data_IF_039974643204
#
_entry.id   IF_039974643204
#
_cell.length_a   1.000
_cell.length_b   1.000
_cell.length_c   1.000
_cell.angle_alpha   90.00
_cell.angle_beta   90.00
_cell.angle_gamma   90.00
#
_symmetry.space_group_name_H-M   'P 1'
#
loop_
_entity.id
_entity.type
_entity.pdbx_description
1 polymer ?
#
# COMPACT_ATOMS: atom_id res chain seq x y z
N UNK A 1 38.86 14.45 -18.26
CA UNK A 1 38.73 14.83 -17.03
C UNK A 1 38.82 14.06 -16.42
N UNK A 2 39.46 13.55 -14.89
CA UNK A 2 38.98 12.57 -14.04
C UNK A 2 37.85 12.82 -13.79
N UNK A 3 36.88 12.03 -13.29
CA UNK A 3 36.41 12.48 -12.35
C UNK A 3 37.12 11.75 -10.61
N UNK A 4 36.72 13.27 -10.00
CA UNK A 4 37.06 13.22 -8.80
C UNK A 4 36.92 12.48 -7.68
N UNK A 5 36.85 11.46 -7.26
CA UNK A 5 36.86 10.53 -6.39
C UNK A 5 35.39 11.52 -5.09
N UNK A 6 34.78 11.77 -5.05
CA UNK A 6 33.76 12.01 -4.22
C UNK A 6 33.66 10.83 -2.83
N UNK A 7 34.57 11.32 -2.12
CA UNK A 7 34.39 10.43 -0.64
C UNK A 7 33.75 11.02 0.38
N UNK A 8 32.17 10.09 0.48
CA UNK A 8 31.72 9.84 1.67
C UNK A 8 32.06 9.94 2.72
N UNK A 9 31.34 10.47 3.92
CA UNK A 9 31.40 9.50 5.33
C UNK A 9 30.02 9.57 5.29
N UNK A 10 29.68 7.65 5.75
CA UNK A 10 28.88 7.61 6.24
C UNK A 10 28.52 7.34 7.87
N UNK A 11 27.73 8.18 8.60
CA UNK A 11 26.99 8.08 9.58
C UNK A 11 25.78 7.53 10.44
N UNK A 12 25.76 6.56 11.01
CA UNK A 12 24.51 6.21 11.00
C UNK A 12 24.24 6.31 12.93
N UNK A 13 22.88 6.97 12.98
CA UNK A 13 22.50 6.89 14.50
C UNK A 13 21.18 5.73 14.84
N UNK A 14 20.65 5.34 16.10
CA UNK A 14 21.77 5.24 16.91
C UNK A 14 22.77 4.47 17.09
N UNK A 15 22.59 4.01 16.18
CA UNK A 15 24.21 2.56 16.14
C UNK A 15 24.95 2.93 15.28
N UNK A 16 26.43 3.05 15.86
CA UNK A 16 27.46 3.78 15.68
C UNK A 16 28.37 2.56 14.81
N UNK A 17 28.47 2.79 13.67
CA UNK A 17 29.51 1.85 13.31
C UNK A 17 31.43 2.55 13.19
N UNK A 18 31.92 1.25 13.88
CA UNK A 18 33.38 1.83 13.43
C UNK A 18 34.15 1.54 11.89
N UNK A 19 33.32 0.50 11.44
CA UNK A 19 34.11 1.24 9.57
C UNK A 19 32.37 0.40 9.07
N UNK A 20 32.13 0.85 7.67
CA UNK A 20 31.00 0.24 6.96
C UNK A 20 31.45 -0.30 6.17
N UNK A 21 31.20 -2.12 5.62
CA UNK A 21 31.64 -2.60 4.88
C UNK A 21 30.65 -2.38 3.47
N UNK A 22 29.43 -2.61 3.89
CA UNK A 22 28.54 -2.87 2.62
C UNK A 22 27.51 -2.29 2.73
N UNK A 23 26.66 -1.77 1.89
CA UNK A 23 25.46 -0.38 2.20
C UNK A 23 24.54 -1.01 0.70
N UNK A 24 23.63 -1.40 0.39
CA UNK A 24 23.17 -1.46 -0.14
C UNK A 24 21.31 -1.27 0.15
N UNK A 25 21.05 0.12 -0.32
CA UNK A 25 19.51 0.54 -0.50
C UNK A 25 18.52 0.62 -1.92
N UNK A 26 17.37 0.74 -1.75
CA UNK A 26 16.00 0.34 -2.73
C UNK A 26 14.97 0.99 -2.46
N UNK A 27 14.93 1.76 -3.53
CA UNK A 27 13.54 2.34 -3.43
C UNK A 27 12.63 2.51 -4.87
N UNK A 28 11.57 2.07 -4.83
CA UNK A 28 10.40 1.68 -5.91
C UNK A 28 8.93 2.21 -5.54
N UNK A 29 8.92 2.85 -5.88
CA UNK A 29 6.83 3.25 -6.43
C UNK A 29 6.09 1.79 -5.97
N UNK A 30 5.24 1.92 -5.28
CA UNK A 30 4.67 0.72 -4.47
C UNK A 30 5.52 0.04 -4.03
N UNK A 31 6.49 0.11 -3.31
CA UNK A 31 7.43 -0.52 -2.31
C UNK A 31 7.74 0.38 -1.16
N UNK A 32 7.67 -0.61 0.04
CA UNK A 32 8.44 -0.06 1.18
C UNK A 32 10.09 0.17 0.55
N UNK A 33 10.61 1.70 1.07
CA UNK A 33 11.86 1.59 1.25
C UNK A 33 13.13 0.64 1.50
N UNK A 34 13.63 -0.06 1.41
CA UNK A 34 14.76 -0.90 2.14
C UNK A 34 16.75 -0.40 2.10
N UNK A 35 16.94 -0.99 3.31
CA UNK A 35 18.52 -0.60 3.32
C UNK A 35 19.07 -2.08 3.65
N UNK A 36 20.12 -2.39 3.59
CA UNK A 36 20.93 -3.02 4.34
C UNK A 36 22.30 -2.21 4.73
N UNK A 37 22.64 -2.57 5.82
CA UNK A 37 23.72 -1.89 6.08
C UNK A 37 24.76 -3.29 7.11
N UNK A 38 26.06 -2.87 6.52
CA UNK A 38 27.15 -3.80 7.42
C UNK A 38 28.13 -3.00 7.80
N UNK A 39 28.67 -3.48 8.55
CA UNK A 39 30.06 -3.10 9.25
C UNK A 39 30.38 -3.33 10.39
N UNK A 40 31.73 -3.32 11.04
CA UNK A 40 32.34 -3.85 12.23
C UNK A 40 31.71 -1.97 13.42
N UNK A 41 31.29 -3.19 14.64
CA UNK A 41 31.03 -2.42 15.60
C UNK A 41 32.64 -2.41 16.86
N UNK A 42 31.78 -2.02 17.76
CA UNK A 42 32.94 -2.07 18.89
C UNK A 42 32.58 -3.02 19.74
N UNK A 43 33.30 -3.76 20.59
CA UNK A 43 33.44 -4.92 21.39
C UNK A 43 32.71 -4.50 22.48
N UNK A 44 32.94 -3.26 22.91
CA UNK A 44 32.23 -2.51 24.31
C UNK A 44 30.56 -1.96 24.19
N UNK A 45 30.19 -2.00 22.57
CA UNK A 45 28.90 -1.35 22.57
C UNK A 45 27.88 -2.48 22.08
N UNK A 46 28.71 -3.97 21.96
CA UNK A 46 27.69 -5.19 21.39
C UNK A 46 26.91 -4.84 22.27
N UNK A 47 26.63 -5.14 23.90
CA UNK A 47 25.58 -5.67 24.72
C UNK A 47 24.68 -4.37 24.75
N UNK A 48 24.85 -2.95 24.81
CA UNK A 48 23.97 -2.29 24.54
C UNK A 48 23.23 -2.14 22.98
N UNK A 49 23.97 -2.38 22.31
CA UNK A 49 23.50 -2.61 21.04
C UNK A 49 22.36 -3.64 20.64
N UNK A 50 22.82 -4.77 21.70
CA UNK A 50 22.25 -6.11 21.00
C UNK A 50 21.07 -5.76 22.10
N UNK A 51 21.02 -5.06 23.44
CA UNK A 51 19.48 -4.21 23.77
C UNK A 51 18.53 -3.36 23.19
N UNK A 52 19.27 -2.66 22.73
CA UNK A 52 18.47 -1.78 21.58
C UNK A 52 17.79 -2.59 20.60
N UNK A 53 18.24 -3.54 19.80
CA UNK A 53 17.95 -3.88 18.89
C UNK A 53 16.56 -5.14 19.44
N UNK A 54 16.86 -5.40 20.42
CA UNK A 54 15.53 -6.19 20.86
C UNK A 54 14.28 -5.19 20.91
N UNK A 55 14.27 -4.46 20.97
CA UNK A 55 13.30 -3.25 21.38
C UNK A 55 13.03 -2.46 19.65
N UNK A 56 11.84 -1.72 19.48
CA UNK A 56 11.26 -0.89 17.93
C UNK A 56 12.64 0.01 18.08
N UNK A 57 13.26 0.01 16.81
CA UNK A 57 14.56 0.98 16.75
C UNK A 57 14.69 1.73 15.48
N UNK A 58 14.83 2.82 15.35
CA UNK A 58 15.03 4.01 14.07
C UNK A 58 16.52 3.86 13.99
N UNK A 59 16.91 3.93 13.04
CA UNK A 59 18.01 3.94 12.36
C UNK A 59 17.76 5.22 11.11
N UNK A 60 18.89 6.23 11.44
CA UNK A 60 18.96 7.21 10.34
C UNK A 60 20.42 6.58 10.10
N UNK A 61 20.90 7.37 8.68
CA UNK A 61 21.50 6.74 7.74
C UNK A 61 22.53 8.22 6.79
N UNK A 62 23.19 8.65 7.30
CA UNK A 62 23.78 9.91 6.66
C UNK A 62 25.19 9.72 5.78
N UNK A 63 25.02 10.65 4.48
CA UNK A 63 26.01 10.76 3.80
C UNK A 63 26.37 12.01 4.47
N UNK A 64 27.93 12.54 4.54
CA UNK A 64 28.51 14.00 4.55
C UNK A 64 29.66 13.88 3.63
N UNK A 65 29.53 14.75 2.87
CA UNK A 65 30.45 14.93 1.60
C UNK A 65 31.66 15.96 2.12
N UNK A 66 32.81 16.21 1.43
CA UNK A 66 33.71 16.82 1.90
C UNK A 66 33.82 18.15 2.35
N UNK A 67 32.83 18.95 1.49
CA UNK A 67 32.59 20.43 2.04
C UNK A 67 32.04 20.47 3.30
N UNK A 68 31.02 19.04 3.69
CA UNK A 68 30.30 19.19 5.12
C UNK A 68 28.79 19.43 5.03
N UNK A 69 28.51 19.18 3.45
CA UNK A 69 27.44 18.90 3.16
C UNK A 69 26.55 17.84 3.95
N UNK A 70 25.52 17.48 4.36
CA UNK A 70 24.59 16.60 5.18
C UNK A 70 23.43 16.48 4.55
N UNK A 71 23.54 14.91 4.01
CA UNK A 71 22.25 14.33 3.28
C UNK A 71 21.73 12.86 3.64
N UNK A 72 20.68 13.27 4.15
CA UNK A 72 20.02 11.80 4.80
C UNK A 72 19.96 10.52 3.48
N UNK A 73 20.45 9.78 4.39
CA UNK A 73 20.41 8.64 3.01
C UNK A 73 18.97 7.70 2.90
N UNK A 74 18.99 7.21 4.02
CA UNK A 74 17.97 6.29 4.64
C UNK A 74 17.78 7.21 6.14
N UNK A 75 16.74 6.52 6.54
CA UNK A 75 15.86 6.87 7.74
C UNK A 75 14.84 5.45 8.20
N UNK A 76 14.81 4.82 8.84
CA UNK A 76 14.13 3.24 8.37
C UNK A 76 13.70 2.70 10.10
N UNK A 77 12.97 1.96 10.10
CA UNK A 77 13.05 1.16 11.02
C UNK A 77 13.76 -0.16 10.61
N UNK A 78 14.47 -0.58 11.92
CA UNK A 78 15.36 -2.22 11.88
C UNK A 78 14.07 -3.20 12.06
N UNK A 79 14.40 -4.26 10.96
CA UNK A 79 13.65 -5.15 10.33
C UNK A 79 13.92 -6.57 10.85
N UNK A 80 15.51 -6.46 10.81
CA UNK A 80 16.23 -7.78 11.36
C UNK A 80 17.47 -7.47 10.80
N UNK A 81 18.70 -8.42 12.21
CA UNK A 81 19.69 -7.83 12.61
C UNK A 81 20.44 -9.25 12.75
N UNK A 82 22.16 -9.04 12.46
CA UNK A 82 22.84 -9.71 12.65
C UNK A 82 23.88 -9.80 13.27
N UNK A 83 24.21 -10.34 14.37
CA UNK A 83 26.18 -10.18 14.98
C UNK A 83 27.00 -11.31 14.53
N UNK A 84 27.98 -11.48 13.80
CA UNK A 84 28.70 -12.12 13.55
C UNK A 84 30.19 -11.76 13.87
N UNK A 85 30.37 -12.83 15.12
CA UNK A 85 32.16 -12.76 15.52
C UNK A 85 32.99 -13.47 14.40
N UNK A 86 33.85 -12.62 13.16
CA UNK A 86 34.86 -13.28 12.85
C UNK A 86 36.14 -12.41 13.14
N UNK A 87 37.47 -13.76 13.43
CA UNK A 87 38.55 -13.15 13.66
C UNK A 87 38.80 -11.99 14.88
N UNK A 88 38.19 -11.93 15.85
CA UNK A 88 37.77 -11.10 17.14
C UNK A 88 37.40 -10.19 16.77
N UNK A 89 36.86 -9.64 15.80
CA UNK A 89 36.23 -8.50 15.05
C UNK A 89 34.50 -8.90 14.90
N UNK A 90 33.57 -8.27 15.74
CA UNK A 90 32.20 -7.90 15.78
C UNK A 90 31.85 -7.75 14.53
N UNK A 91 30.82 -8.02 13.61
CA UNK A 91 30.17 -7.55 12.56
C UNK A 91 28.90 -7.76 12.45
N UNK A 92 28.37 -6.66 12.82
CA UNK A 92 26.73 -6.30 13.00
C UNK A 92 26.26 -5.46 10.98
N UNK A 93 25.18 -6.44 10.51
CA UNK A 93 24.24 -6.33 9.48
C UNK A 93 22.90 -6.16 10.17
N UNK A 94 22.37 -5.22 9.62
CA UNK A 94 21.01 -4.41 9.60
C UNK A 94 20.17 -4.77 8.45
N UNK A 95 18.98 -4.72 8.43
CA UNK A 95 18.03 -4.59 7.38
C UNK A 95 17.33 -3.69 7.95
N UNK A 96 17.13 -2.77 7.19
CA UNK A 96 16.49 -1.69 7.31
C UNK A 96 14.64 -1.41 6.08
N UNK A 97 13.83 -0.85 7.34
CA UNK A 97 12.71 -0.42 5.89
C UNK A 97 12.17 0.91 6.67
N UNK A 98 11.44 1.33 5.29
CA UNK A 98 10.99 2.87 5.66
C UNK A 98 9.77 2.44 6.72
N UNK A 99 9.15 3.83 7.10
CA UNK A 99 8.26 3.29 7.92
C UNK A 99 6.95 3.18 7.58
N UNK A 100 6.33 2.91 6.25
CA UNK A 100 5.62 2.58 5.71
C UNK A 100 5.57 1.17 5.98
N UNK A 101 6.37 0.64 6.40
CA UNK A 101 6.48 -1.24 6.30
C UNK A 101 5.67 -1.39 7.93
N UNK A 102 5.39 -0.73 9.06
CA UNK A 102 4.40 -0.94 9.87
C UNK A 102 3.12 -0.74 9.41
N UNK A 103 2.70 -0.52 8.49
CA UNK A 103 1.66 -0.89 7.57
C UNK A 103 1.00 -2.41 6.90
N UNK A 104 2.01 -3.22 7.00
CA UNK A 104 1.95 -4.61 6.91
C UNK A 104 2.01 -5.16 8.35
N UNK A 105 2.10 -5.04 9.18
CA UNK A 105 2.52 -5.75 10.91
C UNK A 105 0.82 -6.25 10.61
N UNK A 106 -0.31 -5.84 10.36
CA UNK A 106 -1.37 -6.43 10.97
C UNK A 106 -2.45 -6.31 9.73
N UNK A 107 -3.15 -7.36 9.81
CA UNK A 107 -4.31 -7.22 8.64
C UNK A 107 -5.56 -7.05 9.49
N UNK A 108 -6.66 -6.18 8.79
CA UNK A 108 -7.93 -5.67 8.89
C UNK A 108 -9.10 -6.30 8.44
N UNK A 109 -10.05 -6.00 9.31
CA UNK A 109 -11.65 -5.94 8.88
C UNK A 109 -12.06 -5.08 9.11
N UNK A 110 -12.53 -4.18 8.14
CA UNK A 110 -12.65 -2.53 8.01
C UNK A 110 -13.74 -2.85 6.54
N UNK A 111 -15.05 -1.82 7.06
CA UNK A 111 -15.91 -1.52 5.53
C UNK A 111 -16.27 0.22 5.75
N UNK A 112 -16.04 0.84 4.82
CA UNK A 112 -16.19 1.68 4.31
C UNK A 112 -18.15 2.01 3.59
N UNK A 113 -19.02 2.33 4.29
CA UNK A 113 -20.21 2.01 3.82
C UNK A 113 -21.33 3.53 3.31
N UNK A 114 -20.47 4.78 3.23
CA UNK A 114 -20.79 6.14 3.43
C UNK A 114 -21.07 5.97 1.92
N UNK A 115 -20.95 5.96 0.72
CA UNK A 115 -20.85 6.26 -0.76
C UNK A 115 -20.39 7.76 -0.85
N UNK A 116 -20.96 8.58 -0.11
CA UNK A 116 -20.31 10.00 0.07
C UNK A 116 -18.87 10.15 0.11
N UNK A 117 -18.24 9.34 1.01
CA UNK A 117 -16.99 9.28 1.40
C UNK A 117 -16.24 9.73 0.58
N UNK A 118 -14.86 9.92 0.33
CA UNK A 118 -13.68 10.16 -0.72
C UNK A 118 -12.73 8.85 -0.69
N UNK A 119 -12.17 8.58 -1.19
CA UNK A 119 -10.63 7.87 -1.35
C UNK A 119 -9.77 8.34 -0.52
N UNK A 120 -9.61 10.01 -0.44
CA UNK A 120 -8.98 10.49 0.81
C UNK A 120 -9.12 10.45 1.64
N UNK A 121 -9.90 10.49 2.14
CA UNK A 121 -10.96 10.40 3.50
C UNK A 121 -10.69 9.07 4.03
N UNK A 122 -10.75 7.88 3.42
CA UNK A 122 -10.72 6.68 3.74
C UNK A 122 -8.64 6.40 3.69
N UNK A 123 -8.22 7.51 3.04
CA UNK A 123 -6.59 7.59 3.47
C UNK A 123 -6.27 7.69 4.37
N UNK A 124 -6.80 8.59 4.97
CA UNK A 124 -6.17 9.92 5.88
C UNK A 124 -7.17 8.67 7.41
N UNK A 125 -7.68 7.93 7.64
CA UNK A 125 -8.21 7.35 8.23
C UNK A 125 -7.24 6.01 8.41
N UNK A 126 -7.49 4.90 7.75
CA UNK A 126 -6.12 4.32 7.35
C UNK A 126 -5.05 4.84 7.91
N UNK A 127 -4.30 5.71 7.62
CA UNK A 127 -3.01 6.68 8.38
C UNK A 127 -3.18 6.89 9.56
N UNK A 128 -3.96 6.66 9.90
CA UNK A 128 -4.39 7.93 11.67
C UNK A 128 -3.45 7.14 12.59
N UNK A 129 -3.66 5.88 12.49
CA UNK A 129 -2.91 5.36 14.04
C UNK A 129 -1.27 5.14 13.77
N UNK A 130 -0.55 5.05 12.74
CA UNK A 130 0.98 5.17 12.61
C UNK A 130 1.68 6.76 13.56
N UNK A 131 2.55 6.43 14.24
CA UNK A 131 3.53 7.10 14.43
C UNK A 131 4.33 8.88 13.37
N UNK A 132 4.25 9.33 13.55
CA UNK A 132 4.93 10.44 12.93
C UNK A 132 4.69 10.37 11.41
N UNK A 133 3.33 10.25 11.43
CA UNK A 133 2.58 9.89 9.93
C UNK A 133 2.32 11.20 8.94
N UNK A 134 2.95 11.02 7.90
CA UNK A 134 2.86 11.69 6.43
C UNK A 134 2.09 11.36 5.68
N UNK A 135 1.02 12.06 5.02
CA UNK A 135 0.32 11.34 3.47
C UNK A 135 0.21 12.66 3.38
N UNK A 136 1.03 12.43 1.97
CA UNK A 136 1.15 13.87 1.05
C UNK A 136 0.11 13.28 -0.33
N UNK A 137 -0.49 13.98 -0.81
CA UNK A 137 -1.44 13.91 -2.34
C UNK A 137 -1.00 14.71 -2.95
N UNK A 138 -0.11 14.10 -3.91
CA UNK A 138 0.27 15.18 -5.74
C UNK A 138 -0.41 14.93 -6.36
N UNK A 139 -1.42 14.25 -6.50
CA UNK A 139 -2.72 14.36 -7.36
C UNK A 139 -3.68 13.62 -6.52
N UNK A 140 -5.13 14.86 -6.67
CA UNK A 140 -6.37 15.29 -5.88
C UNK A 140 -6.86 13.93 -6.32
N UNK A 141 -7.58 13.13 -5.25
CA UNK A 141 -8.18 11.87 -4.63
C UNK A 141 -9.67 11.99 -4.13
N UNK A 142 -9.92 13.35 -4.64
CA UNK A 142 -11.27 13.97 -3.87
C UNK A 142 -12.57 13.04 -4.44
N UNK A 143 -12.48 11.94 -5.10
CA UNK A 143 -13.53 11.35 -5.93
C UNK A 143 -14.05 10.70 -5.02
N UNK A 144 -15.66 10.79 -4.95
CA UNK A 144 -16.26 9.82 -3.69
C UNK A 144 -16.06 8.47 -4.38
N UNK A 145 -16.44 7.69 -3.12
CA UNK A 145 -16.06 5.84 -3.36
C UNK A 145 -17.91 5.62 -4.26
N UNK A 146 -18.84 6.08 -4.07
CA UNK A 146 -19.90 5.96 -4.53
C UNK A 146 -20.74 4.45 -4.57
N UNK A 147 -19.78 3.52 -3.84
CA UNK A 147 -20.04 2.20 -3.49
C UNK A 147 -19.25 1.71 -1.88
N UNK A 148 -19.61 1.02 -1.22
CA UNK A 148 -18.97 -0.20 0.30
C UNK A 148 -17.34 -0.15 -0.59
N UNK A 149 -16.64 0.43 0.12
CA UNK A 149 -15.19 -0.18 0.15
C UNK A 149 -14.80 -0.87 0.87
N UNK A 150 -13.73 -2.14 0.72
CA UNK A 150 -13.97 -3.00 1.86
C UNK A 150 -12.17 -3.46 2.18
N UNK A 151 -11.91 -3.62 3.45
CA UNK A 151 -10.45 -4.37 3.78
C UNK A 151 -10.90 -5.40 4.11
N UNK A 152 -10.40 -6.46 3.35
CA UNK A 152 -10.84 -7.77 4.58
C UNK A 152 -9.57 -9.24 4.28
N UNK A 153 -9.15 -9.10 5.63
CA UNK A 153 -7.99 -9.76 5.59
C UNK A 153 -6.55 -9.45 5.43
N UNK A 154 -6.56 -8.23 4.83
CA UNK A 154 -5.47 -7.49 4.05
C UNK A 154 -4.98 -6.28 5.04
N UNK A 155 -3.58 -6.26 4.83
CA UNK A 155 -2.76 -5.19 5.59
C UNK A 155 -3.15 -3.56 5.35
N UNK A 156 -2.77 -2.27 5.75
CA UNK A 156 -2.99 -1.21 5.21
C UNK A 156 -2.62 -1.02 4.25
N UNK A 157 -0.98 -1.16 4.06
CA UNK A 157 -0.25 -1.02 2.66
C UNK A 157 -1.00 -1.93 1.49
N UNK A 158 -1.31 -3.36 1.83
CA UNK A 158 -1.75 -3.69 0.63
C UNK A 158 -2.84 -2.69 -0.26
N UNK A 159 -4.38 -2.89 1.30
CA UNK A 159 -5.06 -2.06 0.98
C UNK A 159 -5.19 -0.92 0.17
N UNK A 160 -4.19 -0.03 0.91
CA UNK A 160 -4.07 1.56 0.18
C UNK A 160 -3.33 1.57 -1.57
N UNK A 161 -2.91 0.48 -1.12
CA UNK A 161 -2.23 -0.06 -2.74
C UNK A 161 -3.24 0.22 -3.71
N UNK A 162 -4.25 -1.02 -3.40
CA UNK A 162 -4.90 -1.64 -4.45
C UNK A 162 -6.45 -0.02 -4.29
N UNK A 163 -6.10 0.20 -3.25
CA UNK A 163 -7.48 1.65 -3.71
C UNK A 163 -6.63 2.78 -4.53
N UNK A 164 -5.58 3.15 -4.44
CA UNK A 164 -4.66 3.71 -5.01
C UNK A 164 -4.73 3.27 -6.79
N UNK A 165 -4.72 2.02 -7.16
CA UNK A 165 -4.76 1.24 -8.49
C UNK A 165 -6.33 1.82 -9.12
N UNK A 166 -7.40 1.79 -8.39
CA UNK A 166 -8.53 2.54 -8.75
C UNK A 166 -8.69 3.82 -9.32
N UNK A 167 -7.72 4.72 -9.50
CA UNK A 167 -7.34 5.79 -10.52
C UNK A 167 -6.25 5.87 -10.95
N UNK A 168 -5.71 4.60 -11.16
CA UNK A 168 -4.61 4.10 -11.85
C UNK A 168 -3.18 4.92 -11.10
N UNK A 169 -3.31 5.23 -9.88
CA UNK A 169 -2.33 5.52 -8.95
C UNK A 169 -1.44 4.70 -8.23
N UNK A 170 -0.66 5.06 -7.70
CA UNK A 170 0.60 4.32 -6.68
C UNK A 170 0.98 5.46 -6.05
N UNK A 171 1.50 4.38 -4.36
CA UNK A 171 2.20 5.35 -3.63
C UNK A 171 3.62 5.05 -3.48
N UNK A 172 4.16 6.11 -3.20
CA UNK A 172 5.92 6.34 -2.85
C UNK A 172 6.11 6.52 -1.49
N UNK A 173 7.10 5.68 -0.37
CA UNK A 173 7.22 5.60 0.74
C UNK A 173 8.18 6.74 0.87
N UNK A 174 8.56 7.76 1.82
CA UNK A 174 9.19 8.08 2.15
C UNK A 174 10.17 7.82 3.09
N UNK A 175 11.70 7.31 2.87
CA UNK A 175 12.80 6.84 3.46
C UNK A 175 13.80 7.98 3.92
N UNK A 176 13.45 9.16 3.55
CA UNK A 176 14.20 9.66 4.06
C UNK A 176 13.92 10.60 5.55
N UNK A 177 12.55 10.37 6.39
CA UNK A 177 12.25 10.72 7.32
C UNK A 177 11.71 9.87 8.12
N UNK A 178 11.89 10.06 9.68
CA UNK A 178 11.04 9.04 10.52
C UNK A 178 9.46 8.99 10.48
N UNK A 179 9.24 7.85 10.61
CA UNK A 179 7.61 7.57 10.55
C UNK A 179 7.21 6.66 9.38
N UNK A 180 5.82 6.54 9.74
CA UNK A 180 4.92 6.21 8.80
C UNK A 180 4.59 7.08 7.68
N UNK A 181 5.66 7.51 6.71
CA UNK A 181 5.44 8.74 5.61
C UNK A 181 5.10 7.95 4.35
N UNK A 182 4.09 8.74 3.57
CA UNK A 182 3.67 8.32 2.37
C UNK A 182 3.02 9.10 1.57
N UNK A 183 3.46 9.53 -0.09
CA UNK A 183 2.87 10.02 -0.95
C UNK A 183 2.19 9.40 -2.17
N UNK A 184 0.52 10.27 -2.41
CA UNK A 184 -0.14 9.37 -3.28
C UNK A 184 0.23 9.96 -4.47
N UNK A 185 0.90 9.32 -5.16
CA UNK A 185 1.48 9.50 -7.04
C UNK A 185 3.11 10.12 -6.19
N UNK A 186 3.65 10.98 -7.65
CA UNK A 186 4.73 10.97 -7.46
C UNK A 186 5.53 12.10 -6.79
N UNK A 187 5.94 12.13 -5.85
CA UNK A 187 6.54 13.77 -5.25
C UNK A 187 6.77 14.47 -6.34
N UNK A 188 7.04 15.62 -5.83
CA UNK A 188 7.42 17.20 -6.40
C UNK A 188 9.20 16.72 -5.87
N UNK A 189 9.88 16.60 -6.90
CA UNK A 189 12.04 16.68 -6.76
C UNK A 189 11.85 17.93 -7.79
N UNK A 190 13.49 17.58 -7.67
CA UNK A 190 14.18 18.72 -7.99
C UNK A 190 14.78 18.08 -9.64
N UNK A 191 14.93 19.25 -10.59
CA UNK A 191 15.57 19.07 -12.01
C UNK A 191 17.05 18.09 -11.79
N UNK A 192 17.45 17.23 -12.60
CA UNK A 192 18.40 16.46 -12.40
C UNK A 192 19.24 16.97 -13.90
N UNK A 193 20.34 17.46 -13.85
CA UNK A 193 21.10 17.69 -15.31
C UNK A 193 21.34 16.57 -15.81
N UNK A 194 20.75 15.95 -16.94
CA UNK A 194 20.46 15.00 -17.49
C UNK A 194 22.31 14.86 -18.72
N UNK A 195 23.63 14.35 -18.61
CA UNK A 195 24.83 14.61 -18.71
C UNK A 195 24.74 13.34 -19.68
N UNK A 196 24.67 14.03 -21.15
CA UNK A 196 25.03 12.89 -22.10
C UNK A 196 26.28 12.20 -21.98
N UNK A 197 27.04 12.71 -21.22
CA UNK A 197 28.37 11.62 -21.38
C UNK A 197 28.21 10.75 -19.95
N UNK A 198 27.15 10.49 -19.50
CA UNK A 198 27.33 9.65 -18.14
C UNK A 198 27.14 8.18 -19.15
N UNK A 199 27.28 7.26 -18.37
CA UNK A 199 26.32 5.73 -18.43
C UNK A 199 24.84 5.50 -18.51
N UNK A 200 24.50 5.15 -19.79
CA UNK A 200 22.61 5.27 -19.46
C UNK A 200 22.55 4.02 -20.10
N UNK A 201 21.36 3.66 -20.42
CA UNK A 201 20.73 2.86 -20.81
C UNK A 201 19.08 3.11 -21.19
N UNK A 202 18.65 3.15 -22.45
CA UNK A 202 17.25 3.03 -22.86
C UNK A 202 17.02 2.14 -23.39
N UNK A 203 15.58 1.75 -22.55
CA UNK A 203 14.87 0.68 -23.00
C UNK A 203 13.12 1.28 -23.57
N UNK A 204 12.56 0.62 -23.93
CA UNK A 204 11.31 0.60 -24.04
C UNK A 204 10.87 -0.83 -24.33
N UNK A 205 9.87 -0.92 -23.72
CA UNK A 205 9.17 -2.03 -23.08
C UNK A 205 7.54 -1.80 -23.72
N UNK A 206 7.50 -2.96 -24.74
CA UNK A 206 5.96 -3.25 -25.52
C UNK A 206 5.56 -3.99 -25.09
N UNK A 207 5.85 -4.75 -24.38
CA UNK A 207 5.19 -5.99 -23.52
C UNK A 207 4.66 -5.13 -22.00
N UNK A 208 4.85 -4.05 -21.19
CA UNK A 208 4.62 -3.86 -20.68
C UNK A 208 3.62 -2.44 -20.63
N UNK A 209 3.72 -2.09 -22.05
CA UNK A 209 3.03 -1.10 -22.62
C UNK A 209 1.50 -1.93 -23.07
N UNK A 210 1.99 -2.86 -23.85
CA UNK A 210 0.54 -3.76 -24.54
C UNK A 210 -0.34 -4.58 -23.38
N UNK A 211 0.09 -4.78 -21.85
CA UNK A 211 -0.19 -5.01 -21.45
C UNK A 211 -1.22 -3.97 -20.31
N UNK A 212 -0.48 -2.97 -19.87
CA UNK A 212 -1.29 -2.09 -19.74
C UNK A 212 -2.38 -1.12 -20.70
N UNK A 213 -2.66 -0.94 -21.87
CA UNK A 213 -2.89 -0.78 -22.20
C UNK A 213 -4.36 -1.50 -22.42
N UNK A 214 -4.36 -3.16 -22.82
CA UNK A 214 -4.90 -3.87 -23.09
C UNK A 214 -6.44 -4.24 -22.11
N UNK A 215 -5.88 -3.61 -20.63
CA UNK A 215 -6.11 -3.60 -19.28
C UNK A 215 -6.74 -2.19 -19.00
N UNK A 216 -7.09 -1.69 -19.49
CA UNK A 216 -7.75 0.01 -19.25
C UNK A 216 -7.15 1.04 -19.05
N UNK A 217 -5.90 1.15 -20.05
CA UNK A 217 -5.50 2.51 -19.44
C UNK A 217 -4.75 2.82 -20.99
N UNK A 218 -5.87 3.25 -21.75
CA UNK A 218 -6.17 3.01 -22.99
C UNK A 218 -5.22 4.67 -23.62
N UNK A 219 -5.18 5.64 -23.00
CA UNK A 219 -4.45 6.70 -23.20
C UNK A 219 -2.88 6.55 -22.70
N UNK A 220 -2.48 5.20 -22.91
CA UNK A 220 -0.55 5.50 -22.39
C UNK A 220 -0.34 5.34 -24.52
N UNK A 221 0.41 6.11 -24.71
CA UNK A 221 1.45 5.65 -26.26
C UNK A 221 2.50 5.20 -25.61
N UNK A 222 3.16 4.25 -26.24
CA UNK A 222 4.55 3.55 -26.53
C UNK A 222 5.81 4.37 -25.91
N UNK A 223 5.51 5.74 -25.91
CA UNK A 223 6.04 6.61 -25.67
C UNK A 223 6.50 6.76 -24.39
N UNK A 224 5.09 6.53 -23.81
CA UNK A 224 5.19 7.22 -22.20
C UNK A 224 5.92 5.50 -21.57
N UNK A 225 6.20 4.78 -21.98
CA UNK A 225 6.93 2.93 -21.53
C UNK A 225 7.80 3.48 -21.79
N UNK A 226 9.17 4.52 -22.32
CA UNK A 226 10.07 4.48 -22.32
C UNK A 226 10.99 4.40 -20.75
N UNK A 227 12.25 3.58 -20.47
CA UNK A 227 12.84 3.48 -19.67
C UNK A 227 14.11 4.26 -19.74
N UNK A 228 14.73 5.18 -18.66
CA UNK A 228 16.04 5.29 -18.90
C UNK A 228 16.53 5.17 -17.06
N UNK A 229 17.68 4.59 -17.60
CA UNK A 229 18.46 3.64 -16.23
C UNK A 229 19.98 4.53 -16.52
N UNK A 230 20.22 5.31 -15.66
CA UNK A 230 21.24 5.57 -15.39
C UNK A 230 22.13 5.50 -14.14
N UNK A 231 23.44 5.35 -14.35
CA UNK A 231 24.58 4.97 -13.43
C UNK A 231 24.91 6.64 -12.77
N UNK A 232 25.07 6.96 -11.70
CA UNK A 232 25.51 8.06 -11.13
C UNK A 232 26.18 8.09 -9.62
N UNK A 233 26.75 8.94 -9.27
CA UNK A 233 27.22 9.00 -7.58
C UNK A 233 26.69 9.79 -6.77
N UNK A 234 25.69 11.03 -7.05
CA UNK A 234 24.71 11.61 -6.79
C UNK A 234 23.78 10.97 -5.98
N UNK A 235 23.53 11.51 -4.94
CA UNK A 235 22.17 11.31 -4.46
C UNK A 235 20.87 12.04 -4.90
N UNK A 236 19.99 10.80 -5.50
CA UNK A 236 19.17 11.77 -5.72
C UNK A 236 17.90 11.04 -4.88
N UNK A 237 16.35 11.83 -5.33
CA UNK A 237 15.06 11.27 -4.64
C UNK A 237 14.21 10.81 -5.68
N UNK A 238 13.46 10.11 -5.02
CA UNK A 238 11.97 9.38 -5.84
C UNK A 238 11.01 10.70 -6.23
N UNK A 239 10.92 10.68 -7.48
CA UNK A 239 10.23 12.04 -7.49
C UNK A 239 11.34 13.47 -8.19
N UNK A 240 12.48 13.20 -8.43
CA UNK A 240 13.68 13.91 -8.79
C UNK A 240 13.24 13.70 -10.54
N UNK A 241 13.37 14.66 -11.21
CA UNK A 241 13.32 14.66 -12.54
C UNK A 241 14.17 14.56 -13.86
N UNK A 242 14.73 14.63 -14.83
CA UNK A 242 15.19 15.13 -15.89
C UNK A 242 14.27 15.40 -17.29
N UNK A 243 14.68 16.17 -17.97
CA UNK A 243 14.37 16.70 -19.23
C UNK A 243 15.02 16.15 -20.35
N UNK A 244 14.16 15.46 -20.87
CA UNK A 244 15.64 14.43 -22.33
C UNK A 244 14.45 14.79 -23.74
N UNK A 245 14.99 16.00 -24.73
CA UNK A 245 14.18 15.88 -26.11
C UNK A 245 12.87 16.52 -25.58
N UNK A 246 12.85 17.25 -24.42
CA UNK A 246 11.52 18.16 -24.00
C UNK A 246 10.47 17.47 -23.89
N UNK A 247 10.92 16.47 -23.02
CA UNK A 247 9.94 15.32 -22.16
C UNK A 247 10.32 15.26 -21.01
N UNK A 248 9.74 14.67 -20.00
CA UNK A 248 10.15 15.11 -18.40
C UNK A 248 9.99 13.61 -17.88
N UNK A 249 11.10 13.18 -17.50
CA UNK A 249 11.05 11.94 -17.50
C UNK A 249 11.42 12.10 -15.53
N UNK A 250 10.34 10.85 -14.68
CA UNK A 250 10.63 11.22 -13.15
C UNK A 250 11.45 9.92 -12.95
N UNK A 251 12.15 10.75 -11.44
CA UNK A 251 12.83 8.85 -10.75
C UNK A 251 12.05 8.28 -10.24
N UNK A 252 11.67 7.09 -10.63
CA UNK A 252 10.51 6.42 -9.87
C UNK A 252 11.66 5.08 -9.15
N UNK A 253 12.97 4.74 -9.50
CA UNK A 253 13.37 3.39 -9.16
C UNK A 253 14.42 4.15 -8.83
N UNK A 254 15.42 3.71 -7.49
CA UNK A 254 16.69 4.01 -6.95
C UNK A 254 16.82 2.36 -6.48
N UNK A 255 18.13 1.82 -7.27
CA UNK A 255 19.39 0.72 -6.43
C UNK A 255 20.74 1.75 -6.06
N UNK A 256 20.77 1.38 -4.98
CA UNK A 256 22.30 2.06 -4.14
C UNK A 256 23.28 1.02 -4.22
N UNK A 257 24.54 0.95 -3.85
CA UNK A 257 25.02 0.18 -3.03
C UNK A 257 26.74 1.14 -3.12
N UNK A 258 27.05 0.75 -1.76
CA UNK A 258 28.55 1.54 -1.23
C UNK A 258 29.56 0.25 -1.65
N UNK A 259 30.55 0.79 -2.57
CA UNK A 259 31.85 -0.19 -3.07
C UNK A 259 33.05 0.48 -3.18
N UNK A 260 33.98 0.27 -2.65
CA UNK A 260 35.47 1.04 -2.77
C UNK A 260 35.58 2.30 -2.31
N UNK A 261 35.06 2.55 -0.99
CA UNK A 261 34.60 3.82 -1.00
C UNK A 261 33.70 4.91 -0.91
N UNK A 262 33.09 4.54 -2.24
CA UNK A 262 32.05 5.21 -3.01
C UNK A 262 30.46 4.45 -3.12
N UNK A 263 29.99 5.88 -2.94
CA UNK A 263 28.33 5.02 -3.03
C UNK A 263 28.10 5.56 -4.87
N UNK A 264 27.45 4.23 -5.05
CA UNK A 264 27.10 4.03 -6.34
C UNK A 264 25.90 3.91 -6.54
N UNK A 265 25.23 4.53 -7.55
CA UNK A 265 23.18 4.33 -7.62
C UNK A 265 23.35 3.90 -8.96
N UNK A 266 22.02 3.47 -9.49
CA UNK A 266 21.56 2.90 -10.28
C UNK A 266 19.94 3.33 -10.40
N UNK A 267 19.46 4.83 -11.30
CA UNK A 267 18.25 5.05 -11.47
C UNK A 267 17.37 4.98 -12.60
N UNK A 268 16.47 4.59 -12.15
CA UNK A 268 14.96 4.49 -12.88
C UNK A 268 13.96 5.63 -13.53
N UNK A 269 14.59 5.89 -14.49
CA UNK A 269 13.49 7.25 -14.71
C UNK A 269 12.27 6.65 -16.65
N UNK A 270 11.26 7.16 -15.97
CA UNK A 270 10.02 6.92 -16.85
C UNK A 270 9.18 7.99 -16.65
N UNK A 271 8.35 8.62 -18.00
CA UNK A 271 7.39 9.54 -17.57
C UNK A 271 6.17 9.01 -16.76
N UNK A 272 5.31 10.43 -16.51
CA UNK A 272 4.70 10.41 -15.61
C UNK A 272 3.29 9.46 -16.13
N UNK A 273 2.77 9.48 -17.16
CA UNK A 273 1.60 8.79 -18.07
C UNK A 273 1.89 7.33 -17.71
N UNK A 274 3.40 6.73 -17.94
CA UNK A 274 3.92 5.66 -17.92
C UNK A 274 3.82 5.10 -16.54
N UNK A 275 3.67 5.17 -15.55
CA UNK A 275 3.93 5.31 -14.11
C UNK A 275 2.74 4.84 -13.54
N UNK A 276 1.25 4.80 -14.84
CA UNK A 276 -0.07 4.65 -13.74
C UNK A 276 0.01 2.79 -14.17
N UNK A 277 -0.55 2.91 -12.74
CA UNK A 277 -0.34 0.94 -12.63
C UNK A 277 -1.84 0.75 -13.03
N UNK A 278 -2.04 -0.54 -13.21
CA UNK A 278 -3.25 -1.23 -13.67
C UNK A 278 -4.39 -1.49 -12.39
N UNK A 279 -5.58 -0.97 -12.31
CA UNK A 279 -6.69 -1.46 -11.60
C UNK A 279 -6.87 -2.56 -11.23
N UNK A 280 -6.76 -2.67 -9.88
CA UNK A 280 -7.12 -4.43 -9.83
C UNK A 280 -7.96 -4.64 -8.22
N UNK A 281 -8.53 -5.45 -8.58
CA UNK A 281 -9.32 -6.36 -7.06
C UNK A 281 -8.71 -7.06 -6.13
N UNK A 282 -9.16 -7.51 -5.34
CA UNK A 282 -8.70 -8.91 -4.16
C UNK A 282 -9.46 -9.71 -4.43
N UNK A 283 -8.71 -11.23 -5.06
CA UNK A 283 -8.84 -11.95 -5.23
C UNK A 283 -9.54 -13.05 -4.16
N UNK A 284 -9.23 -12.87 -2.41
CA UNK A 284 -9.77 -13.29 -1.57
C UNK A 284 -11.49 -13.08 -1.39
N UNK A 285 -12.10 -11.77 -2.06
CA UNK A 285 -13.32 -11.28 -2.07
C UNK A 285 -14.06 -12.50 -2.85
N UNK A 286 -13.49 -13.37 -4.02
CA UNK A 286 -14.66 -14.17 -5.74
C UNK A 286 -15.25 -14.94 -4.25
N UNK A 287 -16.20 -14.70 -4.30
CA UNK A 287 -17.36 -15.88 -3.71
C UNK A 287 -17.50 -15.62 -1.87
N UNK A 288 -16.85 -14.43 -1.33
CA UNK A 288 -16.49 -13.88 0.14
C UNK A 288 -17.65 -13.89 0.39
N UNK A 289 -18.66 -14.34 1.99
CA UNK A 289 -19.90 -14.26 2.54
C UNK A 289 -19.52 -13.94 3.67
N UNK A 290 -20.24 -12.67 3.87
CA UNK A 290 -19.71 -11.50 5.15
C UNK A 290 -20.90 -12.15 6.20
N UNK A 291 -20.61 -12.17 7.47
CA UNK A 291 -21.88 -12.25 8.61
C UNK A 291 -22.93 -10.40 8.55
N UNK A 292 -23.88 -10.19 8.28
CA UNK A 292 -24.58 -9.06 8.46
C UNK A 292 -25.65 -8.85 9.64
N UNK A 293 -26.16 -8.20 9.90
CA UNK A 293 -27.58 -7.34 10.56
C UNK A 293 -28.45 -6.63 9.59
N UNK A 294 -29.40 -6.61 9.30
CA UNK A 294 -29.99 -5.62 8.71
C UNK A 294 -30.15 -4.56 9.32
N UNK A 295 -29.94 -3.55 8.90
CA UNK A 295 -30.61 -2.05 9.94
C UNK A 295 -31.08 -1.27 9.08
N UNK A 296 -32.01 -1.71 7.70
CA UNK A 296 -32.98 -1.01 7.21
C UNK A 296 -33.11 -1.68 5.32
N UNK A 297 -34.37 -1.54 5.29
CA UNK A 297 -35.24 -2.42 4.41
C UNK A 297 -36.31 -1.58 3.67
N UNK A 298 -35.71 -1.07 2.12
CA UNK A 298 -36.57 -0.43 1.82
C UNK A 298 -36.63 -0.87 -0.08
N UNK A 299 -37.59 -1.07 -1.00
CA UNK A 299 -38.24 -1.85 -1.88
C UNK A 299 -37.51 -3.20 -1.93
N UNK A 300 -36.28 -3.73 -2.74
CA UNK A 300 -35.83 -4.68 -3.20
C UNK A 300 -34.18 -4.48 -2.37
N UNK A 301 -33.95 -3.53 -1.72
CA UNK A 301 -32.80 -3.56 -0.91
C UNK A 301 -32.43 -3.57 0.41
N UNK A 302 -31.25 -3.74 0.89
CA UNK A 302 -31.49 -3.82 2.29
C UNK A 302 -29.72 -2.88 2.62
N UNK A 303 -29.86 -2.20 4.33
CA UNK A 303 -28.75 -1.97 4.47
C UNK A 303 -28.36 -2.81 5.67
N UNK A 304 -26.48 -3.05 5.89
CA UNK A 304 -26.32 -4.48 6.72
C UNK A 304 -25.09 -3.97 7.25
N UNK A 305 -25.29 -3.66 8.90
CA UNK A 305 -24.19 -3.90 9.41
C UNK A 305 -23.69 -5.47 9.30
N UNK A 306 -22.00 -5.01 8.87
CA UNK A 306 -21.27 -6.17 9.31
C UNK A 306 -20.56 -6.73 10.50
N UNK A 307 -20.87 -8.12 11.26
CA UNK A 307 -20.46 -8.38 11.71
C UNK A 307 -18.89 -8.89 11.78
N UNK A 308 -18.40 -8.44 13.12
CA UNK A 308 -16.71 -8.45 13.19
C UNK A 308 -15.86 -7.26 12.03
N UNK A 309 -17.20 -6.30 11.39
CA UNK A 309 -16.14 -5.08 10.96
C UNK A 309 -15.49 -4.37 12.09
N UNK A 310 -14.65 -3.78 12.43
CA UNK A 310 -13.67 -2.75 13.33
C UNK A 310 -14.19 -1.16 13.01
N UNK A 311 -14.87 -0.79 12.34
CA UNK A 311 -14.99 0.23 11.48
C UNK A 311 -16.95 0.41 11.98
N UNK A 312 -17.20 0.13 13.14
CA UNK A 312 -18.68 -0.17 13.47
C UNK A 312 -19.38 0.94 13.88
N UNK A 313 -18.52 2.04 14.44
CA UNK A 313 -19.19 3.86 14.42
C UNK A 313 -19.24 4.40 12.92
N UNK A 314 -19.04 3.91 12.07
CA UNK A 314 -19.51 4.65 10.46
C UNK A 314 -20.99 4.40 9.84
N UNK A 315 -21.52 6.12 9.53
CA UNK A 315 -22.65 6.20 8.76
C UNK A 315 -23.15 5.03 8.04
N UNK A 316 -24.01 4.58 7.82
CA UNK A 316 -24.02 3.08 7.06
C UNK A 316 -24.95 4.09 5.59
N UNK A 317 -24.75 4.41 4.78
CA UNK A 317 -25.78 4.57 3.63
C UNK A 317 -25.90 3.91 2.13
N UNK A 318 -24.96 2.71 2.22
CA UNK A 318 -24.96 2.16 1.33
C UNK A 318 -26.49 1.44 0.86
N UNK A 319 -27.12 1.02 0.24
CA UNK A 319 -28.14 -0.16 0.03
C UNK A 319 -27.80 -1.25 -0.96
N UNK A 320 -27.95 -2.63 -0.64
CA UNK A 320 -27.26 -3.78 -1.67
C UNK A 320 -28.88 -4.28 -1.73
N UNK A 321 -28.50 -4.55 -2.92
CA UNK A 321 -29.72 -5.43 -3.72
C UNK A 321 -29.98 -7.18 -3.13
N UNK A 322 -31.30 -7.32 -2.55
CA UNK A 322 -31.31 -8.79 -1.71
C UNK A 322 -31.80 -9.84 -2.58
N UNK A 323 -31.28 -10.81 -2.84
CA UNK A 323 -31.36 -11.83 -3.63
C UNK A 323 -32.49 -12.77 -3.12
N UNK A 324 -33.67 -12.93 -3.93
CA UNK A 324 -34.75 -13.87 -3.89
C UNK A 324 -34.99 -15.23 -3.92
N UNK A 325 -35.10 -16.17 -3.99
CA UNK A 325 -34.85 -17.72 -4.32
C UNK A 325 -35.01 -17.74 -5.60
N UNK A 326 -36.32 -16.70 -6.00
CA UNK A 326 -36.87 -17.24 -7.44
C UNK A 326 -37.39 -15.13 -8.03
N UNK A 327 -36.52 -14.91 -9.05
CA UNK A 327 -37.02 -13.20 -9.42
C UNK A 327 -36.79 -13.74 -11.26
N UNK A 328 -38.07 -12.71 -11.66
CA UNK A 328 -37.51 -12.29 -13.30
C UNK A 328 -37.78 -10.83 -13.35
N UNK A 329 -36.92 -10.48 -14.43
CA UNK A 329 -36.73 -9.02 -14.72
C UNK A 329 -38.27 -8.41 -14.86
N UNK A 330 -39.82 -9.00 -15.24
CA UNK A 330 -40.71 -8.99 -15.54
C UNK A 330 -41.67 -8.51 -13.95
N UNK A 331 -40.83 -8.71 -13.04
CA UNK A 331 -41.54 -8.65 -11.49
C UNK A 331 -42.03 -9.69 -11.11
N UNK A 332 -41.88 -11.16 -11.94
CA UNK A 332 -42.92 -12.45 -11.41
C UNK A 332 -41.52 -12.78 -10.50
N UNK A 333 -42.04 -13.67 -8.99
CA UNK A 333 -41.29 -14.01 -8.55
C UNK A 333 -41.62 -14.27 -7.24
N UNK A 334 -40.74 -14.26 -6.42
CA UNK A 334 -40.74 -14.50 -4.40
C UNK A 334 -40.68 -13.16 -4.31
N UNK A 335 -41.84 -12.02 -4.04
CA UNK A 335 -40.84 -10.85 -2.97
C UNK A 335 -40.72 -11.23 -1.47
N UNK A 336 -39.73 -11.44 -0.88
CA UNK A 336 -39.65 -11.79 0.52
C UNK A 336 -38.75 -11.08 1.27
N UNK A 337 -39.00 -9.91 1.81
CA UNK A 337 -37.49 -9.05 2.21
C UNK A 337 -37.34 -9.70 3.56
N UNK A 338 -36.05 -9.52 4.21
CA UNK A 338 -35.61 -9.60 5.57
C UNK A 338 -36.48 -8.64 6.51
N UNK A 339 -36.59 -8.67 7.69
CA UNK A 339 -37.25 -7.73 8.56
C UNK A 339 -35.62 -6.98 9.19
N UNK A 340 -35.66 -5.60 10.07
CA UNK A 340 -34.53 -4.96 10.35
C UNK A 340 -34.36 -5.91 11.47
N UNK A 341 -32.94 -6.20 11.77
CA UNK A 341 -32.86 -7.17 13.17
C UNK A 341 -32.51 -8.90 13.04
N UNK A 342 -33.01 -8.90 11.24
CA UNK A 342 -32.66 -10.12 10.97
C UNK A 342 -31.04 -10.24 10.52
N UNK A 343 -30.50 -11.88 10.83
CA UNK A 343 -29.12 -12.00 10.50
C UNK A 343 -29.18 -12.30 8.87
N UNK A 344 -28.17 -11.86 8.41
CA UNK A 344 -28.15 -12.06 6.57
C UNK A 344 -26.49 -12.46 6.24
N UNK A 345 -26.45 -12.94 5.06
CA UNK A 345 -25.36 -12.84 4.37
C UNK A 345 -24.81 -12.00 3.51
N UNK A 346 -24.04 -10.91 3.62
CA UNK A 346 -23.30 -10.24 2.32
C UNK A 346 -22.27 -11.41 1.54
N UNK A 347 -22.74 -11.58 0.21
CA UNK A 347 -21.95 -11.65 -0.74
C UNK A 347 -21.02 -11.12 -1.84
N UNK A 348 -20.05 -11.11 -2.02
CA UNK A 348 -19.43 -11.12 -3.17
C UNK A 348 -18.76 -11.92 -4.37
N UNK A 349 -19.28 -11.62 -5.43
CA UNK A 349 -19.21 -13.04 -6.34
C UNK A 349 -17.90 -12.93 -6.96
N UNK A 350 -17.58 -11.41 -6.94
CA UNK A 350 -16.05 -11.18 -7.77
C UNK A 350 -14.76 -10.86 -7.35
N UNK A 351 -14.36 -10.15 -7.84
CA UNK A 351 -12.97 -9.28 -6.73
C UNK A 351 -13.26 -7.55 -6.30
N UNK A 352 -14.69 -7.53 -7.01
CA UNK A 352 -14.90 -5.60 -6.70
C UNK A 352 -15.98 -5.84 -5.54
N UNK A 353 -16.00 -5.41 -4.57
CA UNK A 353 -16.74 -4.68 -3.97
C UNK A 353 -18.40 -4.03 -4.08
N UNK A 354 -18.19 -3.42 -5.23
CA UNK A 354 -19.37 -3.11 -5.66
C UNK A 354 -20.67 -4.40 -6.54
N UNK A 355 -19.86 -5.28 -6.54
CA UNK A 355 -20.69 -6.27 -7.13
C UNK A 355 -21.32 -7.05 -5.78
N UNK A 356 -21.72 -6.56 -4.63
CA UNK A 356 -22.19 -7.22 -3.22
C UNK A 356 -23.73 -7.14 -3.31
N UNK A 357 -23.95 -8.11 -3.18
CA UNK A 357 -25.59 -8.84 -2.58
C UNK A 357 -25.76 -9.40 -1.42
N UNK A 358 -27.18 -8.96 -0.76
CA UNK A 358 -27.50 -9.67 0.05
C UNK A 358 -28.19 -11.15 0.07
N UNK A 359 -27.85 -11.65 0.66
CA UNK A 359 -28.78 -12.75 0.61
C UNK A 359 -28.77 -13.69 1.87
N UNK A 360 -29.98 -14.94 1.87
CA UNK A 360 -30.42 -15.81 2.99
C UNK A 360 -30.49 -15.28 4.47
N UNK A 361 -31.71 -15.08 4.85
CA UNK A 361 -31.34 -14.98 6.95
C UNK A 361 -31.62 -16.58 7.51
N UNK A 362 -30.67 -16.26 7.92
CA UNK A 362 -29.81 -17.19 8.77
C UNK A 362 -30.41 -17.24 9.85
N UNK A 363 -30.77 -17.67 10.81
CA UNK A 363 -31.24 -18.23 12.86
C UNK A 363 -30.59 -19.29 13.00
N UNK A 364 -29.52 -18.84 13.68
CA UNK A 364 -28.52 -19.82 14.35
C UNK A 364 -29.16 -20.31 15.73
N UNK A 365 -29.88 -19.28 16.67
CA UNK A 365 -30.94 -19.84 17.71
C UNK A 365 -31.80 -19.52 17.71
N UNK A 366 -32.72 -19.94 17.79
CA UNK A 366 -34.32 -19.67 17.74
C UNK A 366 -35.18 -21.10 18.85
N UNK A 367 -35.87 -20.35 19.98
CA UNK A 367 -36.13 -21.16 20.74
C UNK A 367 -37.76 -21.30 20.41
N UNK A 368 -38.15 -21.24 19.15
CA UNK A 368 -39.54 -21.15 18.57
C UNK A 368 -39.80 -22.49 18.18
N UNK A 369 -40.47 -23.25 18.86
CA UNK A 369 -41.41 -25.09 18.63
C UNK A 369 -41.28 -25.20 17.06
N UNK A 370 -42.01 -24.00 16.51
CA UNK A 370 -42.71 -24.30 15.35
C UNK A 370 -41.57 -24.55 14.58
N UNK A 371 -40.59 -23.87 14.41
CA UNK A 371 -39.24 -24.74 13.82
C UNK A 371 -38.77 -25.92 13.63
N UNK A 372 -39.03 -26.35 14.48
CA UNK A 372 -38.15 -27.76 14.95
C UNK A 372 -38.52 -29.26 14.64
N UNK A 373 -39.81 -28.75 13.77
CA UNK A 373 -40.68 -30.02 12.82
C UNK A 373 -40.20 -29.59 11.29
N UNK A 374 -38.99 -30.53 10.81
CA UNK A 374 -38.54 -29.99 9.50
C UNK A 374 -39.57 -30.69 8.35
N UNK A 375 -41.10 -31.27 8.72
CA UNK A 375 -41.43 -31.94 8.29
C UNK A 375 -42.73 -30.81 7.64
N UNK A 376 -42.92 -29.64 8.50
CA UNK A 376 -43.37 -28.67 8.58
C UNK A 376 -43.09 -27.71 7.45
N UNK A 377 -43.74 -26.59 6.58
CA UNK A 377 -43.53 -25.81 6.49
C UNK A 377 -44.47 -24.86 6.58
N UNK A 378 -44.06 -23.79 7.26
CA UNK A 378 -44.93 -22.71 7.89
C UNK A 378 -44.33 -21.33 7.30
N UNK A 379 -45.43 -20.67 6.66
CA UNK A 379 -45.23 -19.34 6.11
C UNK A 379 -45.74 -18.50 7.30
N UNK A 380 -45.36 -17.80 7.85
CA UNK A 380 -45.63 -16.58 9.04
C UNK A 380 -45.03 -14.73 8.77
N UNK A 381 -45.65 -14.26 9.01
CA UNK A 381 -45.57 -12.63 8.82
C UNK A 381 -45.29 -12.48 10.16
N UNK A 382 -44.85 -11.16 10.88
CA UNK A 382 -45.03 -10.45 12.35
C UNK A 382 -46.50 -10.43 12.54
N UNK A 383 -47.16 -9.82 11.54
CA UNK A 383 -48.69 -9.01 11.70
C UNK A 383 -49.37 -10.28 11.40
N UNK A 384 -49.19 -11.87 11.29
CA UNK A 384 -50.08 -13.06 11.39
C UNK A 384 -50.81 -12.75 10.60
N UNK A 385 -50.86 -12.58 9.07
CA UNK A 385 -51.32 -12.37 7.64
C UNK A 385 -50.50 -13.49 7.46
N UNK A 386 -51.76 -14.79 7.08
CA UNK A 386 -51.44 -15.85 6.69
C UNK A 386 -51.21 -15.81 5.52
#
# INVERSE_FOLDING_TARGET
MGEEMREYTIITEPICFLSILELETKEEINQHGYMRLGGYISDEEEEEYFNLLMGEIWEKVELIGREGEHSILFNGIVTDFCIDQINDQKKLTLTLRSGTWLMEEERHFRSWQDGNMTYEEIFKEVSLPYPKKSLVFNKSYERKTGEMVLQYEETDWSFLKRLASRSHGYLVADSRKEGCRLHYSIPRGKEILFLQEGKYRIKKDLEIYGRKKKNGLFHLTENDCIIYELESRENHRIGDYMIVYGRTFYLYKIEGCYQGGEMCYRYGFMQKKGLDVLAYGDKNYIGLCLKGEVIGVKENQVQVKLIGDENQKQEITFWYPYATVYSTPDGTGWYCMPEVGDQVRLTIPGMEEGEAYVTSSVHLDTDNEERKNPEEKIWKTKYQKE
#
